data_IF_009273799321
#
_entry.id   IF_009273799321
#
_cell.length_a   1.000
_cell.length_b   1.000
_cell.length_c   1.000
_cell.angle_alpha   90.00
_cell.angle_beta   90.00
_cell.angle_gamma   90.00
#
_symmetry.space_group_name_H-M   'P 1'
#
loop_
_entity.id
_entity.type
_entity.pdbx_description
1 polymer ?
#
# COMPACT_ATOMS: atom_id res chain seq x y z
N UNK A 1 -2.63 -3.28 30.88
CA UNK A 1 -3.11 -3.21 29.53
C UNK A 1 -2.82 -4.47 28.69
N UNK A 2 -4.07 -5.10 28.28
CA UNK A 2 -3.96 -5.99 27.46
C UNK A 2 -3.07 -6.14 26.21
N UNK A 3 -2.16 -6.99 25.95
CA UNK A 3 -1.01 -7.33 25.17
C UNK A 3 -1.74 -7.14 23.95
N UNK A 4 -1.12 -6.20 22.73
CA UNK A 4 -1.48 -6.77 21.49
C UNK A 4 -1.26 -7.87 21.03
N UNK A 5 -2.27 -8.46 20.57
CA UNK A 5 -1.86 -10.15 19.55
C UNK A 5 -2.11 -9.79 18.01
N UNK A 6 -2.17 -8.62 17.67
CA UNK A 6 -1.82 -8.50 15.99
C UNK A 6 -0.41 -8.15 15.82
N UNK A 7 -0.13 -9.13 14.43
CA UNK A 7 1.33 -9.28 13.58
C UNK A 7 1.91 -7.27 14.02
N UNK A 8 2.63 -7.59 14.45
CA UNK A 8 3.68 -6.26 14.06
C UNK A 8 4.01 -5.96 12.13
N UNK A 9 3.64 -4.97 11.54
CA UNK A 9 4.12 -4.14 10.57
C UNK A 9 5.44 -4.04 9.95
N UNK A 10 6.48 -4.97 9.41
CA UNK A 10 7.89 -4.12 8.98
C UNK A 10 7.29 -3.53 7.56
N UNK A 11 7.94 -2.61 7.25
CA UNK A 11 8.47 -2.01 5.97
C UNK A 11 9.49 -1.51 5.76
N UNK A 12 10.16 -2.27 4.43
CA UNK A 12 11.37 -1.44 4.26
C UNK A 12 11.87 -0.66 3.54
N UNK A 13 12.51 0.33 3.43
CA UNK A 13 12.72 1.43 2.53
C UNK A 13 14.34 1.61 2.61
N UNK A 14 14.81 1.63 1.51
CA UNK A 14 15.88 1.75 1.19
C UNK A 14 16.64 3.10 0.00
N UNK A 15 17.44 4.05 0.92
CA UNK A 15 18.09 4.98 0.45
C UNK A 15 19.41 4.60 -0.28
N UNK A 16 18.77 4.71 -1.59
CA UNK A 16 20.20 4.75 -2.77
C UNK A 16 21.09 5.93 -2.65
N UNK A 17 22.01 5.61 -2.19
CA UNK A 17 23.84 6.39 -1.94
C UNK A 17 24.72 6.03 -3.00
N UNK A 18 24.21 5.43 -4.56
CA UNK A 18 25.11 5.02 -5.60
C UNK A 18 24.85 6.16 -6.92
N UNK A 19 26.11 6.76 -7.40
CA UNK A 19 25.92 7.12 -8.93
C UNK A 19 25.32 6.40 -9.63
N UNK A 20 25.16 4.83 -9.99
CA UNK A 20 24.94 4.35 -11.29
C UNK A 20 24.11 2.95 -10.29
N UNK A 21 22.87 3.16 -11.70
CA UNK A 21 22.38 2.49 -11.31
C UNK A 21 22.64 0.45 -11.45
N UNK A 22 22.02 0.02 -10.54
CA UNK A 22 22.91 -1.70 -10.38
C UNK A 22 21.60 -2.59 -9.59
N UNK A 23 20.72 -2.84 -11.07
CA UNK A 23 19.44 -3.70 -10.32
C UNK A 23 19.85 -4.69 -10.08
N UNK A 24 21.03 -5.33 -9.94
CA UNK A 24 21.22 -7.05 -9.37
C UNK A 24 21.37 -6.86 -7.47
N UNK A 25 21.83 -5.32 -7.10
CA UNK A 25 22.04 -4.95 -5.51
C UNK A 25 20.44 -4.74 -5.03
N UNK A 26 19.87 -4.10 -5.86
CA UNK A 26 18.14 -3.49 -5.58
C UNK A 26 17.38 -5.03 -5.87
N UNK A 27 17.75 -5.51 -6.45
CA UNK A 27 17.17 -7.31 -6.70
C UNK A 27 17.41 -7.75 -5.29
N UNK A 28 19.28 -8.18 -4.70
CA UNK A 28 19.34 -8.33 -3.79
C UNK A 28 18.60 -8.22 -2.06
N UNK A 29 19.02 -6.25 -2.39
CA UNK A 29 17.94 -5.79 -1.19
C UNK A 29 16.80 -6.39 -1.06
N UNK A 30 15.61 -6.54 -2.22
CA UNK A 30 14.81 -6.83 -2.24
C UNK A 30 14.04 -8.25 -1.68
N UNK A 31 15.08 -9.38 -2.01
CA UNK A 31 14.95 -10.59 -1.53
C UNK A 31 15.10 -10.58 -0.44
N UNK A 32 16.28 -9.78 0.16
CA UNK A 32 16.72 -9.78 1.72
C UNK A 32 15.20 -9.45 2.75
N UNK A 33 14.71 -8.55 2.47
CA UNK A 33 13.99 -7.92 2.67
C UNK A 33 12.51 -8.82 2.73
N UNK A 34 12.17 -9.73 1.71
CA UNK A 34 11.54 -10.82 1.58
C UNK A 34 11.47 -11.82 2.32
N UNK A 35 13.04 -12.82 2.47
CA UNK A 35 13.32 -13.24 3.07
C UNK A 35 13.49 -13.07 5.28
N UNK A 36 13.34 -11.81 5.28
CA UNK A 36 13.17 -11.10 6.86
C UNK A 36 11.14 -10.98 6.42
N UNK A 37 10.50 -11.15 5.79
CA UNK A 37 9.17 -11.34 5.71
C UNK A 37 8.40 -9.99 6.35
N UNK A 38 9.37 -8.93 5.64
CA UNK A 38 8.82 -7.53 5.35
C UNK A 38 7.54 -7.27 4.28
N UNK A 39 6.61 -6.88 5.14
CA UNK A 39 5.56 -6.28 4.54
C UNK A 39 5.52 -5.97 2.86
N UNK A 40 5.98 -4.93 2.72
CA UNK A 40 6.22 -4.46 1.64
C UNK A 40 7.87 -2.85 1.26
N UNK A 41 8.16 -3.13 0.15
CA UNK A 41 9.66 -2.27 0.19
C UNK A 41 8.89 -0.79 -0.60
N UNK A 42 10.38 -0.32 -0.65
CA UNK A 42 10.09 1.09 -1.05
C UNK A 42 11.67 1.17 -1.49
N UNK A 43 11.97 2.25 -2.33
CA UNK A 43 13.04 2.79 -2.68
C UNK A 43 13.13 4.18 -2.69
N UNK A 44 13.97 5.67 -2.06
CA UNK A 44 14.25 6.59 -2.51
C UNK A 44 14.88 6.89 -3.38
N UNK A 45 14.26 7.88 -4.42
CA UNK A 45 14.70 7.97 -5.84
C UNK A 45 15.45 9.14 -5.73
N UNK A 46 16.56 9.01 -5.78
CA UNK A 46 17.13 9.86 -6.30
C UNK A 46 17.54 10.17 -7.51
N UNK A 47 17.91 11.40 -8.63
CA UNK A 47 17.14 11.65 -9.64
C UNK A 47 17.88 11.43 -10.96
N UNK A 48 19.07 9.87 -10.48
CA UNK A 48 20.08 9.62 -11.75
C UNK A 48 19.19 7.96 -11.61
N UNK A 49 18.35 7.31 -11.07
CA UNK A 49 18.06 5.84 -10.40
C UNK A 49 16.79 5.71 -11.18
N UNK A 50 16.65 4.32 -11.51
CA UNK A 50 15.49 3.50 -12.05
C UNK A 50 14.08 4.35 -11.70
N UNK A 51 13.33 4.08 -12.42
CA UNK A 51 11.89 4.97 -12.33
C UNK A 51 11.33 3.97 -11.69
N UNK A 52 10.21 4.95 -10.93
CA UNK A 52 10.12 4.17 -9.52
C UNK A 52 9.13 2.71 -9.89
N UNK A 53 7.60 2.61 -11.14
CA UNK A 53 6.87 1.54 -11.64
C UNK A 53 7.90 0.61 -12.65
N UNK A 54 9.04 1.30 -13.04
CA UNK A 54 9.32 0.63 -14.16
C UNK A 54 10.68 -0.71 -13.16
N UNK A 55 11.20 -0.11 -11.85
CA UNK A 55 11.76 -0.99 -10.85
C UNK A 55 11.20 -1.95 -10.55
N UNK A 56 9.93 -0.94 -9.65
CA UNK A 56 8.64 -2.16 -8.51
C UNK A 56 8.38 -3.44 -10.11
N UNK A 57 8.27 -3.23 -11.27
CA UNK A 57 7.63 -3.95 -12.02
C UNK A 57 8.73 -5.36 -12.35
N UNK A 58 10.25 -5.11 -12.37
CA UNK A 58 11.03 -5.83 -12.49
C UNK A 58 11.43 -6.67 -11.33
N UNK A 59 11.50 -5.86 -10.04
CA UNK A 59 11.08 -6.45 -8.79
C UNK A 59 10.35 -7.83 -8.81
N UNK A 60 8.61 -7.38 -8.96
CA UNK A 60 7.84 -8.19 -9.31
C UNK A 60 8.25 -9.57 -10.13
N UNK A 61 9.26 -9.25 -10.60
CA UNK A 61 9.40 -10.98 -11.80
C UNK A 61 10.02 -11.75 -10.67
N UNK A 62 10.96 -11.17 -9.46
CA UNK A 62 12.19 -11.89 -8.82
C UNK A 62 11.61 -11.86 -7.23
N UNK A 63 10.98 -11.31 -6.76
CA UNK A 63 10.13 -11.76 -5.66
C UNK A 63 8.41 -12.35 -5.74
N UNK A 64 8.16 -12.88 -4.76
CA UNK A 64 7.02 -14.10 -4.22
C UNK A 64 5.17 -13.36 -3.56
N UNK A 65 6.26 -12.41 -2.51
CA UNK A 65 5.27 -12.13 -1.63
C UNK A 65 5.22 -11.13 -1.09
N UNK A 66 6.48 -9.85 -1.32
CA UNK A 66 7.01 -8.48 -0.83
C UNK A 66 5.73 -7.65 -1.60
N UNK A 67 5.12 -6.58 -0.45
CA UNK A 67 4.48 -5.68 -1.11
C UNK A 67 5.58 -4.90 -1.97
N UNK A 68 5.12 -3.78 -3.07
CA UNK A 68 6.37 -2.75 -3.70
C UNK A 68 5.46 -1.81 -4.03
N UNK A 69 6.03 -1.05 -3.58
CA UNK A 69 6.03 0.37 -3.36
C UNK A 69 6.43 1.55 -4.34
N UNK A 70 5.17 1.64 -5.32
CA UNK A 70 5.71 2.82 -6.41
C UNK A 70 5.03 4.19 -6.43
N UNK A 71 5.88 5.35 -5.90
CA UNK A 71 5.73 6.19 -6.48
C UNK A 71 5.88 7.22 -7.43
N UNK A 72 4.70 7.14 -8.31
CA UNK A 72 5.26 7.76 -9.62
C UNK A 72 4.90 8.75 -9.45
N UNK A 73 6.15 9.54 -10.60
CA UNK A 73 5.69 11.05 -10.69
C UNK A 73 5.15 11.26 -11.44
N UNK A 74 3.83 11.05 -12.09
CA UNK A 74 2.73 11.23 -12.93
C UNK A 74 1.86 11.74 -12.47
N UNK A 75 1.20 12.93 -12.91
CA UNK A 75 0.20 13.54 -12.96
C UNK A 75 -1.19 13.52 -13.63
N UNK A 76 -1.00 12.58 -14.13
CA UNK A 76 -2.36 12.38 -15.30
C UNK A 76 -3.01 11.08 -14.44
N UNK A 77 -4.61 11.01 -14.07
CA UNK A 77 -4.98 10.04 -13.22
C UNK A 77 -4.88 8.98 -14.58
N UNK A 78 -5.44 8.73 -15.40
CA UNK A 78 -5.26 7.29 -16.17
C UNK A 78 -3.99 6.85 -16.58
N UNK A 79 -2.72 7.77 -16.68
CA UNK A 79 -1.33 7.05 -16.33
C UNK A 79 -1.16 6.22 -15.09
N UNK A 80 -1.34 7.11 -13.79
CA UNK A 80 -1.58 6.14 -12.63
C UNK A 80 -2.13 5.04 -12.68
N UNK A 81 -3.28 5.12 -12.52
CA UNK A 81 -4.47 4.28 -12.92
C UNK A 81 -4.10 3.16 -13.45
N UNK A 82 -3.34 2.94 -14.51
CA UNK A 82 -3.20 1.94 -15.61
C UNK A 82 -2.11 1.43 -15.30
N UNK A 83 -0.68 2.03 -14.72
CA UNK A 83 0.88 1.82 -14.43
C UNK A 83 0.07 0.95 -13.53
N UNK A 84 -0.26 1.55 -12.24
CA UNK A 84 -1.00 0.91 -10.99
C UNK A 84 -1.54 -0.62 -11.16
N UNK A 85 -2.32 -0.28 -11.80
CA UNK A 85 -3.42 -1.64 -11.79
C UNK A 85 -2.22 -2.66 -13.10
N UNK A 86 -1.54 -2.54 -13.58
CA UNK A 86 -0.65 -3.54 -14.94
C UNK A 86 0.70 -3.77 -13.68
N UNK A 87 1.19 -3.18 -12.72
CA UNK A 87 1.83 -3.67 -11.86
C UNK A 87 0.87 -4.62 -10.61
N UNK A 88 -0.01 -4.57 -10.33
CA UNK A 88 -1.17 -5.56 -9.57
C UNK A 88 -0.99 -6.42 -10.05
N UNK A 89 -1.73 -6.39 -11.55
CA UNK A 89 -1.57 -7.72 -11.83
C UNK A 89 -0.59 -8.57 -12.36
N UNK A 90 0.66 -7.90 -12.40
CA UNK A 90 2.00 -8.30 -12.45
C UNK A 90 2.47 -9.55 -11.34
N UNK A 91 2.80 -8.39 -10.04
CA UNK A 91 2.33 -8.97 -9.12
C UNK A 91 1.83 -9.98 -8.16
N UNK A 92 0.64 -10.32 -8.82
CA UNK A 92 -0.32 -11.30 -8.31
C UNK A 92 -1.02 -10.47 -7.01
N UNK A 93 -1.15 -9.00 -7.07
CA UNK A 93 -1.80 -8.18 -5.74
C UNK A 93 -1.04 -7.68 -4.67
N UNK A 94 0.33 -7.65 -5.32
CA UNK A 94 1.04 -6.71 -4.68
C UNK A 94 1.38 -5.55 -4.46
N UNK A 95 0.89 -4.80 -5.51
CA UNK A 95 1.30 -3.30 -5.95
C UNK A 95 1.27 -1.84 -4.35
N UNK A 96 1.41 -1.58 -4.70
CA UNK A 96 0.75 -0.01 -4.12
C UNK A 96 1.48 1.38 -4.34
N UNK A 97 0.81 2.43 -4.13
CA UNK A 97 1.06 3.72 -4.61
C UNK A 97 1.10 4.48 -3.59
N UNK A 98 2.78 4.77 -3.44
CA UNK A 98 2.86 5.55 -2.17
C UNK A 98 2.65 7.26 -3.40
N UNK A 99 2.11 7.93 -1.90
CA UNK A 99 1.76 9.20 -2.43
C UNK A 99 3.10 9.89 -1.28
N UNK A 100 3.94 10.99 -2.21
CA UNK A 100 4.37 11.69 -0.97
C UNK A 100 3.78 12.55 -0.26
N UNK A 101 4.24 13.54 0.62
CA UNK A 101 3.75 14.47 1.12
C UNK A 101 3.24 15.60 0.18
N UNK A 102 2.31 15.68 -0.10
CA UNK A 102 1.24 16.37 -0.45
C UNK A 102 -0.19 17.45 -0.40
N UNK A 103 0.00 18.27 -0.14
CA UNK A 103 -1.12 19.60 0.91
C UNK A 103 -2.49 19.18 0.07
N UNK A 104 -3.78 18.58 0.66
CA UNK A 104 -5.06 18.49 0.29
C UNK A 104 -5.55 19.43 -0.71
N UNK A 105 -5.66 19.54 -1.53
CA UNK A 105 -6.17 20.53 -2.57
C UNK A 105 -7.51 19.82 -3.49
N UNK A 106 -8.27 20.67 -4.48
CA UNK A 106 -9.34 20.12 -4.91
C UNK A 106 -8.88 19.59 -5.83
N UNK A 107 -7.76 19.71 -6.79
CA UNK A 107 -7.27 18.86 -7.52
C UNK A 107 -6.52 17.91 -7.31
N UNK A 108 -5.95 17.49 -5.67
CA UNK A 108 -5.89 16.34 -5.48
C UNK A 108 -6.26 15.34 -4.82
N UNK A 109 -7.38 15.76 -4.54
CA UNK A 109 -8.91 14.86 -4.11
C UNK A 109 -9.53 14.49 -5.14
N UNK A 110 -9.51 15.12 -6.36
CA UNK A 110 -10.12 14.84 -7.81
C UNK A 110 -8.93 14.27 -8.42
N UNK A 111 -8.04 13.95 -8.24
CA UNK A 111 -7.10 12.90 -9.23
C UNK A 111 -6.98 11.91 -8.17
N UNK A 112 -7.28 11.20 -7.23
CA UNK A 112 -7.05 10.40 -6.22
C UNK A 112 -8.78 9.37 -6.25
N UNK A 113 -9.82 10.70 -6.55
CA UNK A 113 -11.27 9.48 -6.27
C UNK A 113 -11.18 9.32 -8.37
N UNK A 114 -10.66 9.37 -9.08
CA UNK A 114 -10.66 9.52 -10.39
C UNK A 114 -9.98 8.20 -11.10
N UNK A 115 -8.99 7.91 -9.92
CA UNK A 115 -7.71 7.28 -10.13
C UNK A 115 -8.67 5.86 -9.71
N UNK A 116 -9.49 6.10 -8.01
CA UNK A 116 -9.87 5.00 -7.81
C UNK A 116 -11.46 4.59 -8.74
N UNK A 117 -12.00 5.56 -9.36
CA UNK A 117 -13.06 4.98 -10.35
C UNK A 117 -12.20 4.22 -11.43
N UNK A 118 -10.89 4.67 -11.73
CA UNK A 118 -10.94 3.87 -12.79
C UNK A 118 -10.79 3.01 -12.91
N UNK A 119 -10.21 2.12 -11.73
CA UNK A 119 -9.90 0.77 -10.96
C UNK A 119 -11.20 -0.01 -10.74
N UNK A 120 -12.29 1.09 -10.78
CA UNK A 120 -13.33 -0.02 -10.59
C UNK A 120 -14.43 0.12 -12.06
N UNK A 121 -13.47 0.90 -13.13
CA UNK A 121 -14.44 0.75 -14.21
C UNK A 121 -14.77 -0.34 -15.59
N UNK A 122 -14.32 -1.74 -15.19
CA UNK A 122 -14.28 -2.83 -14.81
C UNK A 122 -15.20 -3.71 -13.22
N UNK A 123 -16.23 -4.36 -13.79
CA UNK A 123 -16.41 -5.51 -12.79
C UNK A 123 -15.38 -6.76 -12.90
N UNK A 124 -15.06 -7.38 -11.41
CA UNK A 124 -13.94 -8.20 -11.27
C UNK A 124 -14.21 -9.68 -12.55
N UNK A 125 -15.87 -9.90 -12.72
CA UNK A 125 -16.19 -10.84 -13.57
C UNK A 125 -16.62 -10.35 -15.19
N UNK A 126 -16.21 -9.32 -15.45
CA UNK A 126 -16.14 -8.86 -16.29
C UNK A 126 -16.36 -9.45 -17.99
N UNK A 127 -14.66 -9.97 -17.56
CA UNK A 127 -13.94 -11.00 -18.92
C UNK A 127 -14.42 -12.06 -18.82
N UNK A 128 -15.06 -12.79 -19.78
CA UNK A 128 -15.84 -14.07 -20.24
C UNK A 128 -14.86 -14.79 -20.26
N UNK A 129 -14.31 -14.12 -21.86
CA UNK A 129 -12.68 -15.25 -22.64
C UNK A 129 -13.34 -16.08 -22.74
N UNK A 130 -14.69 -16.31 -23.58
CA UNK A 130 -15.49 -17.59 -24.20
C UNK A 130 -15.33 -17.81 -25.52
N UNK A 131 -14.48 -18.57 -26.06
CA UNK A 131 -14.32 -18.77 -27.23
C UNK A 131 -15.11 -19.16 -28.12
N UNK A 132 -16.06 -19.72 -27.84
CA UNK A 132 -17.17 -21.25 -28.54
C UNK A 132 -18.36 -19.74 -29.09
N UNK A 133 -18.59 -18.91 -28.27
CA UNK A 133 -19.61 -18.00 -28.37
C UNK A 133 -19.01 -16.38 -29.18
N UNK A 134 -17.47 -16.40 -29.04
CA UNK A 134 -16.80 -15.44 -29.47
C UNK A 134 -16.74 -14.04 -28.45
N UNK A 135 -17.38 -14.35 -26.91
CA UNK A 135 -18.10 -12.86 -26.02
C UNK A 135 -16.85 -12.96 -25.41
N UNK A 136 -15.74 -11.75 -25.39
CA UNK A 136 -14.85 -11.30 -24.59
C UNK A 136 -14.89 -10.82 -23.23
N UNK A 137 -15.85 -9.76 -23.14
CA UNK A 137 -16.26 -9.49 -22.05
C UNK A 137 -17.46 -9.49 -21.98
N UNK A 138 -18.53 -9.05 -20.80
CA UNK A 138 -20.01 -8.54 -20.53
C UNK A 138 -20.19 -6.96 -20.85
N UNK A 139 -20.96 -6.46 -21.56
CA UNK A 139 -20.95 -5.05 -21.80
C UNK A 139 -21.48 -4.59 -20.22
N UNK A 140 -22.61 -4.86 -19.80
CA UNK A 140 -22.97 -4.50 -18.75
C UNK A 140 -22.33 -4.50 -17.71
N UNK A 141 -20.80 -5.04 -17.48
CA UNK A 141 -19.80 -4.95 -16.27
C UNK A 141 -18.94 -3.93 -16.86
N UNK A 142 -18.86 -3.29 -17.61
CA UNK A 142 -17.90 -1.83 -18.18
C UNK A 142 -19.08 -1.06 -17.90
N UNK A 143 -18.39 0.25 -17.46
CA UNK A 143 -18.60 1.57 -16.52
C UNK A 143 -17.14 2.15 -17.26
N UNK A 144 -18.17 3.75 -18.10
CA UNK A 144 -17.90 4.20 -18.87
C UNK A 144 -17.92 5.86 -17.83
N UNK A 145 -16.73 6.75 -17.66
CA UNK A 145 -16.67 7.34 -16.40
C UNK A 145 -17.53 8.49 -17.29
N UNK A 146 -17.22 8.80 -18.41
CA UNK A 146 -17.61 10.15 -18.74
C UNK A 146 -17.09 11.22 -18.29
N UNK A 147 -15.89 10.97 -17.03
CA UNK A 147 -15.82 12.34 -16.12
C UNK A 147 -15.36 13.79 -16.58
N UNK A 148 -15.99 14.44 -15.85
CA UNK A 148 -15.84 15.98 -16.87
C UNK A 148 -15.83 17.02 -15.01
N UNK A 149 -14.67 17.18 -14.16
CA UNK A 149 -14.47 17.92 -13.58
C UNK A 149 -13.79 19.20 -13.70
N UNK A 150 -13.42 20.15 -12.39
CA UNK A 150 -12.28 21.18 -12.59
C UNK A 150 -11.21 21.27 -12.78
N UNK A 151 -10.47 19.70 -12.79
CA UNK A 151 -9.40 19.85 -12.58
C UNK A 151 -8.81 18.77 -14.03
N UNK A 152 -9.62 17.31 -13.98
CA UNK A 152 -9.20 16.65 -14.92
C UNK A 152 -10.47 16.04 -15.99
N UNK A 153 -10.48 15.84 -17.31
CA UNK A 153 -11.12 15.12 -17.80
C UNK A 153 -10.84 13.75 -19.01
N UNK A 154 -11.47 12.77 -18.60
CA UNK A 154 -11.50 11.36 -18.42
C UNK A 154 -12.17 10.54 -18.47
N UNK A 155 -12.09 9.86 -20.29
CA UNK A 155 -13.77 9.46 -20.52
C UNK A 155 -14.07 7.72 -19.81
N UNK A 156 -12.23 7.03 -19.47
CA UNK A 156 -12.65 5.68 -19.51
C UNK A 156 -13.23 5.30 -20.52
N UNK A 157 -12.95 3.96 -20.36
CA UNK A 157 -13.09 2.96 -18.71
C UNK A 157 -11.39 2.81 -19.27
N UNK A 158 -10.70 2.40 -17.99
CA UNK A 158 -9.40 2.35 -17.90
C UNK A 158 -8.78 0.87 -18.98
N UNK A 159 -8.16 0.44 -19.73
CA UNK A 159 -7.74 -0.21 -20.86
C UNK A 159 -7.13 -1.82 -20.05
N UNK A 160 -7.17 -1.67 -18.44
CA UNK A 160 -6.43 -2.85 -18.18
C UNK A 160 -7.75 -3.22 -16.75
N UNK A 161 -7.94 -4.75 -16.90
CA UNK A 161 -9.05 -5.03 -15.87
C UNK A 161 -9.04 -5.07 -14.35
N UNK A 162 -10.12 -4.66 -13.43
CA UNK A 162 -9.87 -4.06 -11.94
C UNK A 162 -8.47 -4.94 -11.52
N UNK A 163 -7.79 -4.19 -10.62
CA UNK A 163 -6.48 -4.77 -10.10
C UNK A 163 -7.06 -5.97 -8.90
N UNK A 164 -6.12 -7.41 -8.78
CA UNK A 164 -6.40 -7.99 -7.77
C UNK A 164 -6.84 -7.42 -6.73
N UNK A 165 -6.48 -6.53 -6.38
CA UNK A 165 -6.71 -6.29 -4.81
C UNK A 165 -7.50 -5.14 -4.50
N UNK A 166 -8.73 -5.33 -5.93
CA UNK A 166 -9.17 -4.30 -5.94
C UNK A 166 -9.17 -3.12 -6.27
N UNK A 167 -8.11 -2.54 -5.06
CA UNK A 167 -7.34 -0.73 -5.66
C UNK A 167 -5.85 -1.67 -5.33
N UNK A 168 -4.86 -0.99 -6.00
CA UNK A 168 -3.75 -1.13 -5.24
C UNK A 168 -3.29 -0.62 -3.82
N UNK A 169 -2.57 -0.83 -3.03
CA UNK A 169 -2.46 -0.64 -1.92
C UNK A 169 -2.30 0.99 -1.82
N UNK A 170 -2.47 2.02 -0.82
CA UNK A 170 -2.46 3.42 -1.61
C UNK A 170 -1.60 3.63 -0.03
N UNK A 171 -0.45 4.12 0.21
CA UNK A 171 0.57 4.17 1.05
C UNK A 171 1.20 5.95 1.20
N UNK A 172 0.73 6.60 2.00
CA UNK A 172 1.08 7.94 2.56
C UNK A 172 1.72 8.35 3.54
N UNK A 173 3.13 8.90 2.67
CA UNK A 173 3.68 9.87 3.63
C UNK A 173 3.66 11.01 4.67
N UNK A 174 3.22 11.29 5.84
CA UNK A 174 2.70 12.65 6.27
C UNK A 174 4.42 13.26 6.63
N UNK A 175 4.29 14.57 6.49
CA UNK A 175 5.48 15.39 6.81
C UNK A 175 5.21 16.55 7.64
N UNK A 176 3.48 17.04 7.29
CA UNK A 176 3.13 18.06 8.16
C UNK A 176 1.42 17.78 8.39
N UNK A 177 0.43 18.43 8.91
CA UNK A 177 -0.61 19.02 9.03
C UNK A 177 -1.75 18.87 8.28
N UNK A 178 -1.25 19.33 7.22
CA UNK A 178 -1.79 19.55 6.12
C UNK A 178 -2.09 18.24 4.84
N UNK A 179 -1.20 17.14 5.64
CA UNK A 179 -0.81 16.40 4.74
C UNK A 179 -2.36 15.00 5.34
N UNK A 180 -2.30 15.56 6.37
CA UNK A 180 -3.25 13.99 7.30
C UNK A 180 -4.71 14.07 7.00
N UNK A 181 -4.98 15.33 6.72
CA UNK A 181 -6.70 15.88 5.55
C UNK A 181 -6.57 14.31 4.71
N UNK A 182 -5.96 14.75 3.78
CA UNK A 182 -5.93 13.69 2.39
C UNK A 182 -5.39 12.48 3.01
N UNK A 183 -4.30 12.15 3.73
CA UNK A 183 -4.29 10.58 3.93
C UNK A 183 -5.21 10.00 4.61
N UNK A 184 -5.93 10.35 5.51
CA UNK A 184 -7.04 9.98 6.55
C UNK A 184 -8.51 9.79 6.03
N UNK A 185 -8.60 10.40 5.35
CA UNK A 185 -9.27 9.93 3.89
C UNK A 185 -9.40 9.27 3.03
N UNK A 186 -8.09 8.66 2.14
CA UNK A 186 -7.91 8.17 0.92
C UNK A 186 -6.58 7.09 1.56
N UNK A 187 -5.83 6.97 2.00
CA UNK A 187 -5.04 6.34 2.82
C UNK A 187 -5.02 4.75 3.16
N UNK A 188 -4.98 3.59 2.80
CA UNK A 188 -4.46 2.22 3.14
C UNK A 188 -3.57 1.91 4.64
N UNK A 189 -1.93 2.67 4.54
CA UNK A 189 -1.20 3.04 5.15
C UNK A 189 -0.66 4.50 5.33
N UNK A 190 -0.35 4.99 6.55
CA UNK A 190 0.31 6.16 7.18
C UNK A 190 1.47 5.89 7.25
N UNK A 191 3.20 6.46 6.79
CA UNK A 191 4.05 6.78 7.21
C UNK A 191 4.47 7.93 8.12
N UNK A 192 5.14 7.91 8.84
CA UNK A 192 5.12 9.27 9.11
C UNK A 192 6.98 9.08 10.12
N UNK A 193 7.10 10.41 10.80
CA UNK A 193 8.23 10.36 11.63
C UNK A 193 7.68 11.14 12.84
N UNK A 194 8.22 10.86 14.26
CA UNK A 194 8.27 11.22 15.40
C UNK A 194 9.91 11.17 16.00
N UNK A 195 9.31 12.56 16.89
CA UNK A 195 10.56 12.71 17.58
C UNK A 195 11.04 11.41 18.82
N UNK A 196 9.88 11.35 19.28
CA UNK A 196 10.10 10.61 20.60
C UNK A 196 8.33 9.88 20.65
N UNK A 197 8.41 8.64 21.46
CA UNK A 197 7.26 8.06 22.03
C UNK A 197 5.91 8.81 22.32
N UNK A 198 6.08 9.46 23.35
CA UNK A 198 4.68 10.22 23.38
C UNK A 198 4.43 10.97 21.90
N UNK A 199 5.18 11.50 21.53
CA UNK A 199 4.45 12.15 20.24
C UNK A 199 3.95 11.49 19.14
N UNK A 200 4.62 9.91 19.19
CA UNK A 200 4.10 8.96 18.50
C UNK A 200 2.50 8.36 18.65
N UNK A 201 2.41 8.35 20.58
CA UNK A 201 1.11 8.18 20.74
C UNK A 201 0.15 8.85 20.72
N UNK A 202 0.13 10.12 20.57
CA UNK A 202 -0.43 11.30 20.12
C UNK A 202 -0.83 11.35 19.09
N UNK A 203 -0.10 11.43 17.86
CA UNK A 203 -0.66 11.22 16.50
C UNK A 203 -1.03 9.94 16.38
N UNK A 204 -0.69 8.84 16.47
CA UNK A 204 -1.45 7.19 16.23
C UNK A 204 -3.15 7.54 16.56
N UNK A 205 -3.31 8.26 18.06
CA UNK A 205 -4.39 8.64 18.55
C UNK A 205 -5.03 9.83 17.72
N UNK A 206 -4.97 10.32 17.16
CA UNK A 206 -5.46 11.69 16.53
C UNK A 206 -5.87 11.23 14.87
N UNK A 207 -4.85 10.53 14.49
CA UNK A 207 -5.61 9.42 13.05
C UNK A 207 -6.16 8.29 13.55
N UNK A 208 -6.43 7.44 14.41
CA UNK A 208 -7.39 6.85 14.80
C UNK A 208 -8.86 7.70 14.96
N UNK A 209 -8.64 8.47 15.75
CA UNK A 209 -9.62 9.11 16.11
C UNK A 209 -10.22 9.91 14.87
N UNK A 210 -9.59 10.69 13.93
CA UNK A 210 -10.47 11.62 12.86
C UNK A 210 -10.76 10.15 11.80
N UNK A 211 -10.02 9.35 11.63
CA UNK A 211 -10.45 8.08 10.42
C UNK A 211 -12.09 7.79 10.80
N UNK A 212 -12.26 7.56 12.56
CA UNK A 212 -13.15 7.22 13.15
C UNK A 212 -14.88 7.95 13.00
N UNK A 213 -14.45 9.35 13.06
CA UNK A 213 -15.18 10.33 12.67
C UNK A 213 -15.59 10.29 11.78
N UNK A 214 -14.64 10.15 10.27
CA UNK A 214 -15.34 10.20 8.94
C UNK A 214 -15.65 8.59 8.78
N UNK A 215 -16.03 8.09 9.66
CA UNK A 215 -16.75 6.86 9.68
C UNK A 215 -15.95 5.86 8.98
N UNK A 216 -14.46 5.74 8.54
CA UNK A 216 -13.94 4.50 8.82
C UNK A 216 -13.41 3.32 9.71
N UNK A 217 -13.67 2.22 9.63
CA UNK A 217 -12.75 1.77 10.71
C UNK A 217 -11.31 2.02 10.68
N UNK A 218 -11.15 2.21 11.95
CA UNK A 218 -9.85 2.43 12.29
C UNK A 218 -8.78 1.69 12.03
N UNK A 219 -9.49 -0.12 12.45
CA UNK A 219 -8.34 -1.06 12.13
C UNK A 219 -7.62 -0.95 10.69
N UNK A 220 -8.70 -0.19 10.01
CA UNK A 220 -8.27 -0.87 8.21
C UNK A 220 -7.59 0.31 7.95
N UNK A 221 -6.71 1.53 8.55
CA UNK A 221 -5.65 2.52 8.40
C UNK A 221 -4.64 1.78 9.56
N UNK A 222 -3.31 1.16 8.79
CA UNK A 222 -2.61 0.89 9.19
C UNK A 222 -1.41 2.35 9.68
N UNK A 223 -1.08 2.64 10.47
CA UNK A 223 0.28 3.64 11.32
C UNK A 223 2.11 3.19 11.04
N UNK A 224 2.53 3.68 10.14
CA UNK A 224 4.05 2.89 10.36
C UNK A 224 4.69 4.38 10.58
N UNK A 225 5.61 4.15 12.06
CA UNK A 225 6.72 4.90 12.10
C UNK A 225 8.16 4.39 11.28
N UNK A 226 8.50 6.04 11.05
CA UNK A 226 10.02 5.38 10.12
C UNK A 226 10.94 5.60 11.47
N UNK A 227 11.73 4.50 11.21
CA UNK A 227 12.89 4.47 11.96
C UNK A 227 14.45 4.04 11.16
N UNK A 228 15.40 4.77 11.68
CA UNK A 228 16.59 4.16 11.43
C UNK A 228 17.04 3.29 12.11
N UNK A 229 17.20 1.60 11.86
CA UNK A 229 17.81 0.55 13.06
C UNK A 229 19.09 0.46 13.37
N UNK A 230 20.14 1.71 12.61
CA UNK A 230 21.60 1.29 12.73
C UNK A 230 21.78 2.02 13.96
N UNK A 231 22.85 1.35 14.49
CA UNK A 231 23.60 1.77 15.91
C UNK A 231 23.30 1.69 16.71
N UNK A 232 22.39 0.74 17.01
CA UNK A 232 22.12 -0.35 18.13
C UNK A 232 22.12 -1.71 18.27
N UNK A 233 22.46 -2.43 19.10
CA UNK A 233 21.99 -4.14 19.33
C UNK A 233 21.35 -4.59 18.93
N UNK A 234 20.75 -5.38 18.15
CA UNK A 234 19.52 -6.39 18.05
C UNK A 234 18.62 -6.61 19.21
N UNK A 235 18.86 -6.75 20.42
CA UNK A 235 18.05 -6.79 21.23
C UNK A 235 17.85 -5.45 21.83
N UNK A 236 17.63 -4.42 21.77
CA UNK A 236 17.97 -2.67 21.88
C UNK A 236 16.98 -2.63 20.86
N UNK A 237 16.71 -2.90 19.85
CA UNK A 237 16.31 -2.51 18.64
C UNK A 237 14.78 -3.08 18.68
N UNK A 238 14.99 -4.89 18.94
CA UNK A 238 13.84 -5.62 18.94
C UNK A 238 12.85 -5.11 20.31
N UNK A 239 13.12 -4.77 21.64
CA UNK A 239 13.06 -3.83 22.79
C UNK A 239 11.94 -2.59 22.45
N UNK A 240 12.66 -1.59 21.61
CA UNK A 240 12.23 -0.49 21.01
C UNK A 240 11.10 -0.65 20.66
N UNK A 241 11.16 -1.45 19.13
CA UNK A 241 10.47 -1.86 18.44
C UNK A 241 9.18 -2.23 19.24
N UNK A 242 9.25 -3.52 20.50
CA UNK A 242 7.81 -4.08 20.96
C UNK A 242 7.38 -2.94 21.94
N UNK A 243 7.92 -2.04 22.28
CA UNK A 243 7.62 -1.17 23.26
C UNK A 243 6.35 -0.26 22.67
N UNK A 244 7.17 0.39 21.63
CA UNK A 244 6.42 1.51 20.75
C UNK A 244 5.50 0.74 20.19
N UNK A 245 5.38 -0.48 19.64
CA UNK A 245 4.05 -1.26 18.73
C UNK A 245 3.01 -1.45 20.32
N UNK A 246 3.49 -2.15 21.58
CA UNK A 246 2.32 -2.44 22.39
C UNK A 246 2.06 -1.32 23.12
N UNK A 247 2.34 -0.31 23.06
CA UNK A 247 2.20 1.19 24.17
C UNK A 247 1.05 2.07 22.86
N UNK A 248 0.82 1.42 21.74
CA UNK A 248 -0.11 2.10 20.76
C UNK A 248 0.32 3.39 20.16
N UNK A 249 1.96 3.40 19.84
CA UNK A 249 2.54 4.50 18.91
C UNK A 249 2.28 4.11 17.66
N UNK A 250 2.15 2.63 17.18
CA UNK A 250 2.32 2.39 15.78
C UNK A 250 1.53 1.20 15.87
N UNK A 251 1.74 0.32 14.50
CA UNK A 251 0.95 -0.69 13.97
C UNK A 251 1.98 -1.16 13.39
N UNK A 252 3.51 -0.35 12.84
CA UNK A 252 4.50 -0.93 12.56
C UNK A 252 5.39 0.24 12.54
N UNK A 253 6.52 -0.48 11.40
CA UNK A 253 7.41 0.53 11.36
C UNK A 253 8.22 0.07 9.61
N UNK A 254 8.34 1.41 9.26
CA UNK A 254 9.32 2.28 8.03
C UNK A 254 10.31 1.98 8.40
N UNK A 255 11.22 0.58 7.98
CA UNK A 255 12.68 0.83 8.64
C UNK A 255 13.51 1.40 7.35
N UNK A 256 13.99 2.19 7.25
CA UNK A 256 15.53 2.88 6.92
C UNK A 256 16.39 1.98 7.09
N UNK A 257 16.73 1.48 5.69
CA UNK A 257 18.44 0.84 5.24
C UNK A 257 18.77 2.00 4.25
N UNK A 258 20.43 1.70 4.45
CA UNK A 258 21.51 2.40 3.16
C UNK A 258 21.22 1.20 2.19
N UNK A 259 21.52 1.43 1.32
CA UNK A 259 21.85 0.49 -0.08
C UNK A 259 22.72 -0.56 0.30
N UNK A 260 23.02 -0.69 1.23
CA UNK A 260 23.96 -1.84 1.37
C UNK A 260 23.30 -3.05 1.83
N UNK A 261 23.45 -4.17 1.18
CA UNK A 261 22.91 -5.69 1.51
C UNK A 261 23.31 -5.78 3.49
N UNK A 262 24.59 -5.28 3.51
CA UNK A 262 24.27 -5.87 4.91
C UNK A 262 23.63 -5.70 5.92
N UNK A 263 23.37 -3.88 5.60
CA UNK A 263 22.57 -3.90 6.63
C UNK A 263 20.80 -4.34 7.19
N UNK A 264 20.49 -4.63 5.82
CA UNK A 264 19.66 -5.57 6.48
C UNK A 264 19.53 -6.79 6.12
N UNK A 265 20.64 -7.75 5.95
CA UNK A 265 20.83 -8.94 5.83
C UNK A 265 21.48 -9.35 7.41
N UNK A 266 21.78 -7.96 8.38
CA UNK A 266 22.07 -8.12 9.33
C UNK A 266 20.65 -7.85 10.35
N UNK A 267 19.62 -7.40 9.93
CA UNK A 267 18.47 -6.92 10.81
C UNK A 267 17.83 -8.19 10.82
N UNK A 268 17.95 -9.04 9.47
CA UNK A 268 16.42 -10.03 9.19
C UNK A 268 17.47 -11.31 10.16
N UNK A 269 19.06 -11.48 9.97
CA UNK A 269 19.91 -12.47 11.19
C UNK A 269 19.93 -12.53 12.49
N UNK A 270 19.74 -11.54 12.65
CA UNK A 270 19.60 -11.23 14.24
C UNK A 270 18.64 -10.35 15.19
N UNK A 271 17.90 -9.26 14.46
CA UNK A 271 16.54 -8.81 14.88
C UNK A 271 15.02 -9.62 14.22
N UNK A 272 15.07 -9.86 13.30
CA UNK A 272 13.90 -10.91 13.18
C UNK A 272 13.42 -12.28 13.90
N UNK A 273 14.76 -12.93 14.49
CA UNK A 273 14.24 -13.89 15.07
C UNK A 273 13.73 -13.57 16.87
N UNK A 274 14.17 -12.40 17.30
CA UNK A 274 13.88 -12.07 18.56
C UNK A 274 12.79 -11.51 18.53
N UNK A 275 12.02 -10.59 17.30
CA UNK A 275 10.96 -10.78 17.15
C UNK A 275 10.03 -11.79 17.12
N UNK A 276 10.30 -12.73 16.16
CA UNK A 276 9.57 -13.55 16.27
C UNK A 276 9.68 -14.64 17.70
N UNK A 277 10.46 -14.88 18.46
CA UNK A 277 10.73 -15.10 19.94
C UNK A 277 10.04 -13.81 20.91
N UNK A 278 9.40 -13.17 20.55
CA UNK A 278 8.78 -12.39 21.75
C UNK A 278 6.89 -12.23 20.73
N UNK A 279 7.13 -13.20 19.75
CA UNK A 279 5.64 -13.22 19.16
C UNK A 279 4.94 -12.25 18.63
N UNK A 280 5.94 -11.24 18.10
CA UNK A 280 5.55 -9.87 17.19
C UNK A 280 5.79 -10.10 16.02
N UNK A 281 6.27 -11.23 15.15
CA UNK A 281 6.02 -11.41 13.94
C UNK A 281 5.53 -12.65 14.14
N UNK A 282 4.55 -12.95 12.44
CA UNK A 282 4.28 -14.44 12.36
C UNK A 282 5.28 -14.85 11.59
N UNK A 283 5.43 -16.55 11.25
CA UNK A 283 6.38 -17.12 10.37
C UNK A 283 5.90 -17.22 8.96
N UNK A 284 6.73 -16.33 8.16
CA UNK A 284 5.88 -16.46 6.95
C UNK A 284 4.62 -15.21 6.31
N UNK A 285 3.93 -15.26 5.07
CA UNK A 285 3.25 -13.63 4.66
C UNK A 285 2.01 -14.40 5.40
N UNK A 286 0.64 -13.97 5.73
CA UNK A 286 -0.81 -14.25 5.74
C UNK A 286 -1.17 -14.02 4.53
N UNK A 287 -1.97 -14.77 3.85
CA UNK A 287 -2.84 -14.60 2.66
C UNK A 287 -2.50 -14.73 1.28
N UNK A 288 -2.92 -14.09 -0.01
CA UNK A 288 -2.14 -14.05 -0.73
C UNK A 288 -1.86 -12.63 -2.06
N UNK A 289 -2.31 -11.97 -1.02
CA UNK A 289 -1.85 -10.81 -1.67
C UNK A 289 -1.65 -9.52 -0.63
N UNK A 290 -0.81 -8.05 -1.07
CA UNK A 290 -0.51 -6.77 0.11
C UNK A 290 -1.86 -6.84 1.03
N UNK A 291 -2.82 -6.31 0.50
CA UNK A 291 -4.04 -6.52 1.68
C UNK A 291 -4.28 -7.61 2.73
N UNK A 292 -4.30 -8.64 1.96
CA UNK A 292 -4.46 -10.01 3.48
C UNK A 292 -3.46 -9.54 4.25
N UNK A 293 -2.36 -9.81 3.65
CA UNK A 293 -0.44 -9.72 4.63
C UNK A 293 -1.05 -8.46 5.60
N UNK A 294 -1.89 -7.17 5.28
CA UNK A 294 -2.20 -6.16 6.06
C UNK A 294 -3.38 -6.29 7.04
N UNK A 295 -3.91 -7.41 6.76
CA UNK A 295 -5.44 -7.65 7.40
C UNK A 295 -6.39 -6.26 6.82
N UNK A 296 -6.36 -5.85 5.52
CA UNK A 296 -6.54 -5.36 5.44
C UNK A 296 -8.03 -5.34 4.34
N UNK A 297 -9.06 -5.62 4.17
CA UNK A 297 -10.61 -6.05 3.52
C UNK A 297 -10.38 -5.10 1.58
N UNK A 298 -10.79 -6.21 0.83
CA UNK A 298 -10.48 -5.63 -0.42
C UNK A 298 -11.80 -4.62 -0.51
N UNK A 299 -11.72 -3.88 -0.77
CA UNK A 299 -12.31 -3.08 -1.94
C UNK A 299 -13.44 -3.50 -2.52
N UNK A 300 -15.01 -3.06 -2.49
CA UNK A 300 -15.99 -3.40 -3.27
C UNK A 300 -15.68 -2.65 -4.46
N UNK A 301 -16.31 -2.78 -5.90
CA UNK A 301 -16.71 -2.21 -6.56
C UNK A 301 -17.54 -1.02 -6.99
N UNK A 302 -17.56 0.06 -6.55
CA UNK A 302 -18.40 0.97 -6.28
C UNK A 302 -19.51 0.85 -7.03
N UNK A 303 -19.30 0.50 -8.67
CA UNK A 303 -20.69 0.28 -9.41
C UNK A 303 -21.46 -0.91 -9.00
N UNK A 304 -20.76 -1.94 -8.34
CA UNK A 304 -21.36 -3.29 -8.59
C UNK A 304 -22.37 -3.12 -7.11
N UNK A 305 -21.97 -2.09 -6.11
CA UNK A 305 -23.04 -1.67 -5.09
C UNK A 305 -24.13 -1.71 -5.04
N UNK A 306 -24.10 -0.32 -6.33
CA UNK A 306 -25.75 -0.04 -6.57
C UNK A 306 -26.82 -0.85 -6.95
N UNK A 307 -26.37 -1.86 -7.27
CA UNK A 307 -27.79 -2.95 -7.50
C UNK A 307 -28.31 -3.04 -6.11
N UNK A 308 -29.26 -2.59 -6.07
CA UNK A 308 -29.99 -3.08 -5.20
C UNK A 308 -31.04 -4.07 -5.68
N UNK A 309 -31.17 -5.28 -5.02
CA UNK A 309 -32.60 -6.02 -5.50
C UNK A 309 -33.74 -5.25 -6.11
N UNK A 310 -33.97 -5.52 -7.06
CA UNK A 310 -35.18 -5.26 -7.56
C UNK A 310 -36.76 -5.79 -6.41
N UNK A 311 -36.87 -5.73 -5.43
CA UNK A 311 -38.37 -6.36 -4.99
C UNK A 311 -39.05 -6.20 -5.95
N UNK A 312 -39.05 -7.96 -6.44
CA UNK A 312 -40.50 -8.32 -7.43
C UNK A 312 -41.96 -7.67 -6.57
N UNK A 313 -42.85 -7.17 -7.04
CA UNK A 313 -44.01 -6.71 -6.31
C UNK A 313 -44.64 -8.00 -6.61
N UNK A 314 -44.67 -8.67 -5.13
CA UNK A 314 -45.68 -10.00 -4.97
C UNK A 314 -47.40 -9.70 -5.54
N UNK A 315 -47.06 -10.46 -6.55
CA UNK A 315 -49.04 -10.90 -7.12
C UNK A 315 -49.54 -11.12 -6.29
N UNK A 316 -50.51 -10.15 -6.00
CA UNK A 316 -51.72 -10.81 -5.23
C UNK A 316 -52.53 -11.33 -5.80
N UNK A 317 -52.89 -13.02 -5.63
CA UNK A 317 -54.01 -13.72 -6.21
C UNK A 317 -55.54 -13.16 -5.67
#
# INVERSE_FOLDING_TARGET
>A
MTRRTDPLILGACFTANTRRPDFERLKALACSAERGTFAALSFTEPPEQFEALTLMSALAAVTEHIGLIASPHDTEPYHIARKLASLDHLSNGRAAWGVASEPSSQRVNELHDLVNDLWDSWDDDAFIRDKASGRYFDPGKLHTLNHKGEHFSVRGPLNVGRPPQGYPLRVHTIASEADKTLAIRMADVIIAEHRDLPAAQAFYHDIKQRAAALGRNPEHLKILTTINPLGSTPNAIAEHLENAFQTRACDGFNLLFTDSTDAIDSFVEHVIPLLHHRGLLQHGYSGSNLREHLGLPRPSNRFSASVHPVTEPAHAS
#
